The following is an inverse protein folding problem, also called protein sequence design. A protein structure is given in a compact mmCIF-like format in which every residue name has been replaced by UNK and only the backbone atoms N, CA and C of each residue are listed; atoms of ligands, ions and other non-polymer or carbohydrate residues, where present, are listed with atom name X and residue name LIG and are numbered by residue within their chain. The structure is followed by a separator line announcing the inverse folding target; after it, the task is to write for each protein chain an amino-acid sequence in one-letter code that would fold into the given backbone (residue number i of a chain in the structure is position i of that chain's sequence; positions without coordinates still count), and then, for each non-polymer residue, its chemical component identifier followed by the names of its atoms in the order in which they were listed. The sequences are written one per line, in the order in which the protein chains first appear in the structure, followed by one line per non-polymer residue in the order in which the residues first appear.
data_IF_704592454254
#
_entry.id   IF_704592454254
#
_cell.length_a   1.000
_cell.length_b   1.000
_cell.length_c   1.000
_cell.angle_alpha   90.00
_cell.angle_beta   90.00
_cell.angle_gamma   90.00
#
_symmetry.space_group_name_H-M   'P 1'
#
loop_
_entity.id
_entity.type
_entity.pdbx_description
1 polymer ?
#
# COMPACT_ATOMS: atom_id res chain seq x y z
N UNK A 1 9.66 -13.25 -2.58
CA UNK A 1 9.16 -11.71 -2.65
C UNK A 1 8.32 -11.30 -2.13
N UNK A 2 8.25 -10.61 -1.24
CA UNK A 2 7.55 -9.89 0.49
C UNK A 2 7.04 -8.76 0.20
N UNK A 3 6.62 -8.43 -0.71
CA UNK A 3 5.51 -6.91 -1.07
C UNK A 3 4.31 -7.01 -1.70
N UNK A 4 3.90 -6.29 -1.13
CA UNK A 4 1.88 -6.19 -1.59
C UNK A 4 2.07 -5.13 -2.66
N UNK A 5 2.67 -4.94 -3.20
CA UNK A 5 2.13 -3.65 -4.29
C UNK A 5 2.00 -4.83 -5.14
N UNK A 6 1.05 -4.29 -6.34
CA UNK A 6 0.94 -4.62 -7.64
C UNK A 6 1.74 -3.66 -8.56
N UNK A 7 2.25 -4.59 -9.67
CA UNK A 7 3.73 -3.94 -10.35
C UNK A 7 3.10 -3.97 -11.98
N UNK A 8 3.16 -3.47 -12.67
CA UNK A 8 3.02 -3.51 -13.85
C UNK A 8 4.29 -2.87 -14.53
N UNK A 9 4.36 -2.93 -16.66
CA UNK A 9 5.45 -3.21 -17.38
C UNK A 9 6.35 -1.36 -16.65
N UNK A 10 5.66 -0.63 -15.69
CA UNK A 10 6.31 0.89 -15.45
C UNK A 10 6.79 0.57 -14.00
N UNK A 11 6.94 -0.27 -13.25
CA UNK A 11 6.80 -0.67 -11.58
C UNK A 11 5.79 -0.65 -10.98
N UNK A 12 5.64 -0.21 -9.64
CA UNK A 12 4.48 -0.53 -9.03
C UNK A 12 3.63 0.77 -9.20
N UNK A 13 2.17 0.42 -8.71
CA UNK A 13 1.27 1.11 -9.23
C UNK A 13 0.27 1.13 -8.26
N UNK A 14 0.17 0.62 -6.69
CA UNK A 14 -0.22 0.57 -5.75
C UNK A 14 -0.57 -0.70 -4.86
N UNK A 15 -1.08 -0.30 -3.31
CA UNK A 15 -1.04 -1.84 -2.93
C UNK A 15 -2.23 -2.77 -3.42
N UNK A 16 -1.94 -3.92 -2.73
CA UNK A 16 -3.38 -4.87 -3.14
C UNK A 16 -4.03 -4.74 -1.78
N UNK A 17 -5.24 -3.69 -2.22
CA UNK A 17 -6.05 -3.81 -0.57
C UNK A 17 -6.62 -5.26 -0.01
N UNK A 18 -6.42 -6.13 -0.78
CA UNK A 18 -7.05 -7.38 -0.33
C UNK A 18 -6.63 -8.11 0.80
N UNK A 19 -5.56 -7.92 0.36
CA UNK A 19 -4.23 -8.57 1.16
C UNK A 19 -4.80 -7.22 2.71
N UNK A 20 -4.71 -5.80 2.91
CA UNK A 20 -5.12 -5.10 4.18
C UNK A 20 -6.24 -5.86 5.19
N UNK A 21 -7.39 -6.71 4.69
CA UNK A 21 -8.14 -7.27 5.32
C UNK A 21 -7.69 -8.96 5.93
N UNK A 22 -6.72 -9.05 5.56
CA UNK A 22 -6.36 -10.26 6.19
C UNK A 22 -5.23 -10.03 7.41
N UNK A 23 -4.07 -9.06 6.47
CA UNK A 23 -3.55 -8.25 8.01
C UNK A 23 -3.82 -7.95 9.08
N UNK A 24 -4.69 -7.01 9.02
CA UNK A 24 -5.98 -6.30 9.70
C UNK A 24 -6.51 -7.55 11.20
N UNK A 25 -7.58 -8.60 9.86
CA UNK A 25 -7.46 -10.20 10.78
C UNK A 25 -6.23 -10.84 12.14
N UNK A 26 -4.90 -10.51 10.82
CA UNK A 26 -4.37 -11.25 12.02
C UNK A 26 -3.56 -10.64 13.05
N UNK A 27 -3.89 -8.94 13.13
CA UNK A 27 -3.56 -8.07 14.32
C UNK A 27 -4.66 -8.14 15.34
N UNK A 28 -6.14 -8.61 14.60
CA UNK A 28 -6.87 -8.31 15.66
C UNK A 28 -7.48 -6.99 15.65
N UNK A 29 -7.43 -5.98 14.29
CA UNK A 29 -8.20 -5.27 14.14
C UNK A 29 -9.88 -5.40 14.09
N UNK A 30 -10.87 -4.56 14.27
CA UNK A 30 -12.08 -4.28 14.62
C UNK A 30 -12.38 -3.78 12.72
N UNK A 31 -13.29 -4.03 12.46
CA UNK A 31 -14.04 -3.29 11.04
C UNK A 31 -13.63 -1.63 11.31
N UNK A 32 -13.88 -1.32 12.57
CA UNK A 32 -13.84 0.53 12.81
C UNK A 32 -12.52 0.76 12.57
N UNK A 33 -12.01 0.04 13.25
CA UNK A 33 -10.49 0.44 13.47
C UNK A 33 -9.58 0.44 11.69
N UNK A 34 -10.16 -0.56 11.33
CA UNK A 34 -9.42 -1.00 9.67
C UNK A 34 -10.19 0.15 8.51
N UNK A 35 -11.54 0.83 9.07
CA UNK A 35 -12.12 2.02 8.49
C UNK A 35 -11.17 3.04 8.92
N UNK A 36 -10.73 3.57 9.86
CA UNK A 36 -10.24 4.92 10.45
C UNK A 36 -9.11 5.06 9.70
N UNK A 37 -8.01 3.95 9.88
CA UNK A 37 -7.08 3.50 9.47
C UNK A 37 -6.63 3.37 7.69
N UNK A 38 -7.56 3.28 7.35
CA UNK A 38 -7.92 2.99 5.62
C UNK A 38 -7.38 4.26 4.73
N UNK A 39 -8.15 5.45 5.09
CA UNK A 39 -7.30 7.02 4.70
C UNK A 39 -5.64 7.31 4.96
N UNK A 40 -5.60 6.96 6.47
CA UNK A 40 -3.66 7.20 6.24
C UNK A 40 -2.67 6.36 5.32
N UNK A 41 -3.46 4.75 5.21
CA UNK A 41 -2.70 3.95 4.21
C UNK A 41 -2.62 4.36 2.80
N UNK A 42 -3.86 5.11 2.22
CA UNK A 42 -3.70 6.17 0.83
C UNK A 42 -2.72 6.89 0.85
N UNK A 43 -2.47 8.01 1.86
CA UNK A 43 -1.23 8.76 2.13
C UNK A 43 -0.33 8.25 2.60
N UNK A 44 0.01 6.85 2.67
CA UNK A 44 1.17 6.53 2.59
C UNK A 44 1.42 6.19 1.31
N UNK A 45 0.70 5.18 0.79
CA UNK A 45 0.80 5.01 -0.91
C UNK A 45 0.65 6.06 -2.05
N UNK A 46 0.40 7.20 -1.63
CA UNK A 46 0.70 8.35 -2.62
C UNK A 46 1.72 8.80 -2.76
N UNK A 47 3.02 8.62 -1.53
CA UNK A 47 3.62 9.41 -1.00
C UNK A 47 5.04 7.96 -1.37
N UNK A 48 4.30 7.10 -1.26
CA UNK A 48 5.55 5.39 -1.80
C UNK A 48 5.75 5.67 -3.15
N UNK A 49 4.54 5.76 -4.02
CA UNK A 49 4.47 5.88 -4.99
C UNK A 49 5.76 7.20 -6.08
N UNK A 50 5.18 8.24 -5.43
CA UNK A 50 5.66 9.57 -5.96
C UNK A 50 7.25 8.84 -5.30
N UNK A 51 7.75 8.73 -4.36
CA UNK A 51 9.13 8.44 -4.18
C UNK A 51 10.09 7.08 -5.41
N UNK A 52 8.86 6.54 -5.26
CA UNK A 52 9.14 5.33 -6.09
C UNK A 52 9.75 5.86 -7.85
N UNK A 53 8.77 6.88 -8.11
CA UNK A 53 9.29 7.46 -9.54
C UNK A 53 10.35 8.33 -9.45
N UNK A 54 10.15 9.20 -8.56
CA UNK A 54 11.60 9.94 -8.67
C UNK A 54 12.90 9.34 -8.65
N UNK A 55 12.46 8.28 -7.77
CA UNK A 55 14.00 7.03 -7.99
C UNK A 55 14.51 6.69 -9.24
N UNK A 56 12.90 6.45 -9.49
CA UNK A 56 13.38 5.73 -11.19
C UNK A 56 14.01 6.89 -12.30
N UNK A 57 13.41 8.21 -11.94
CA UNK A 57 13.74 9.20 -12.76
C UNK A 57 14.77 9.57 -12.50
N UNK A 58 15.51 9.83 -11.63
CA UNK A 58 16.98 9.86 -10.59
C UNK A 58 18.04 8.97 -11.26
N UNK A 59 17.66 8.22 -12.39
CA UNK A 59 18.54 6.70 -12.18
C UNK A 59 18.43 6.43 -14.25
#
# INVERSE_FOLDING_TARGET
MYTQWRTGACGATGLDYTSIRHVAGFLGLTRSEVVDVFPDIRVMEAEALRVMAEQRDSK
#
